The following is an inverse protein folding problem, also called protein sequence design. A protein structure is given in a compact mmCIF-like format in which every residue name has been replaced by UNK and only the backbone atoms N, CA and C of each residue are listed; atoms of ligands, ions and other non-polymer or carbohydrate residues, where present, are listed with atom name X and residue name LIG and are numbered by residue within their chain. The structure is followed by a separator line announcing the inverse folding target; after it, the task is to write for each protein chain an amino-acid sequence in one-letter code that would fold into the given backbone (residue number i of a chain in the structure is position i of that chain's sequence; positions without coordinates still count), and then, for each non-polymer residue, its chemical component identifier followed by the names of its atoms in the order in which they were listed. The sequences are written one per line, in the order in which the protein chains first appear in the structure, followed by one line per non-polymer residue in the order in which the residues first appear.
data_IF_648196644620
#
_entry.id   IF_648196644620
#
_cell.length_a   1.000
_cell.length_b   1.000
_cell.length_c   1.000
_cell.angle_alpha   90.00
_cell.angle_beta   90.00
_cell.angle_gamma   90.00
#
_symmetry.space_group_name_H-M   'P 1'
#
loop_
_entity.id
_entity.type
_entity.pdbx_description
1 polymer ?
#
# COMPACT_ATOMS: atom_id res chain seq x y z
N UNK A 1 16.30 -33.70 5.03
CA UNK A 1 16.83 -32.79 5.68
C UNK A 1 15.33 -32.47 6.48
N UNK A 2 15.47 -32.35 8.31
CA UNK A 2 14.08 -31.93 9.27
C UNK A 2 14.13 -30.80 9.39
N UNK A 3 12.96 -30.02 8.55
CA UNK A 3 13.14 -28.58 9.06
C UNK A 3 13.20 -28.16 10.48
N UNK A 4 13.93 -27.25 10.85
CA UNK A 4 13.50 -27.08 12.21
C UNK A 4 12.08 -26.50 12.75
N UNK A 5 11.71 -27.02 13.63
CA UNK A 5 10.18 -26.55 14.11
C UNK A 5 9.79 -25.50 14.14
N UNK A 6 10.32 -24.07 13.54
CA UNK A 6 10.25 -22.92 13.67
C UNK A 6 10.68 -22.11 11.79
N UNK A 7 10.77 -23.32 11.88
CA UNK A 7 11.08 -22.56 9.87
C UNK A 7 9.78 -22.54 9.00
N UNK A 8 9.43 -21.43 8.39
CA UNK A 8 7.97 -21.12 7.80
C UNK A 8 8.29 -22.09 6.01
N UNK A 9 7.07 -22.51 5.70
CA UNK A 9 7.20 -23.65 4.57
C UNK A 9 7.63 -22.86 3.11
N UNK A 10 8.29 -23.43 2.50
CA UNK A 10 8.51 -22.52 1.43
C UNK A 10 7.48 -22.97 0.18
N UNK A 11 7.00 -21.99 -0.08
CA UNK A 11 5.55 -22.60 -0.73
C UNK A 11 5.80 -21.30 -2.28
N UNK A 12 5.90 -20.25 -1.90
CA UNK A 12 5.68 -18.89 -2.40
C UNK A 12 6.46 -18.92 -4.14
N UNK A 13 5.76 -19.15 -5.41
CA UNK A 13 6.06 -18.76 -6.42
C UNK A 13 6.89 -17.33 -6.94
N UNK A 14 7.42 -16.98 -7.91
CA UNK A 14 7.27 -15.93 -8.47
C UNK A 14 5.56 -14.93 -8.62
N UNK A 15 5.04 -15.48 -9.43
CA UNK A 15 3.80 -15.21 -9.66
C UNK A 15 2.78 -15.24 -8.47
N UNK A 16 3.75 -15.79 -7.45
CA UNK A 16 2.40 -15.32 -5.69
C UNK A 16 3.07 -13.97 -4.88
N UNK A 17 4.60 -14.10 -5.21
CA UNK A 17 5.21 -12.91 -4.90
C UNK A 17 4.64 -11.80 -5.42
N UNK A 18 4.55 -11.28 -7.33
CA UNK A 18 3.93 -10.67 -7.64
C UNK A 18 2.91 -10.57 -6.86
N UNK A 19 1.53 -10.81 -7.16
CA UNK A 19 0.74 -10.71 -6.63
C UNK A 19 0.13 -10.71 -4.93
N UNK A 20 1.29 -10.95 -4.33
CA UNK A 20 1.64 -9.99 -2.70
C UNK A 20 1.95 -8.51 -3.21
N UNK A 21 3.04 -8.06 -3.84
CA UNK A 21 3.72 -7.15 -4.27
C UNK A 21 2.75 -6.21 -4.63
N UNK A 22 1.65 -6.53 -6.03
CA UNK A 22 1.22 -5.61 -6.52
C UNK A 22 0.08 -5.36 -5.54
N UNK A 23 -0.56 -6.15 -4.96
CA UNK A 23 -1.82 -6.41 -3.87
C UNK A 23 -1.55 -5.51 -2.74
N UNK A 24 -0.63 -5.33 -1.95
CA UNK A 24 -0.13 -4.54 -0.87
C UNK A 24 -0.02 -3.28 -1.33
N UNK A 25 0.13 -2.90 -2.50
CA UNK A 25 0.38 -1.51 -3.45
C UNK A 25 -0.62 -0.70 -4.18
N UNK A 26 -1.56 -1.78 -4.12
CA UNK A 26 -2.64 -1.54 -5.16
C UNK A 26 -3.96 -0.61 -4.99
N UNK A 27 -4.24 -0.28 -3.58
CA UNK A 27 -5.25 0.44 -3.22
C UNK A 27 -4.74 2.06 -3.39
N UNK A 28 -3.15 2.41 -4.06
CA UNK A 28 -2.85 3.37 -4.38
C UNK A 28 -2.80 3.84 -5.74
N UNK A 29 -3.66 3.21 -6.40
CA UNK A 29 -4.37 3.21 -7.42
C UNK A 29 -5.68 4.21 -7.44
N UNK A 30 -6.13 3.33 -6.49
CA UNK A 30 -7.69 3.79 -6.41
C UNK A 30 -7.92 4.93 -5.52
N UNK A 31 -7.10 5.51 -4.52
CA UNK A 31 -6.94 6.30 -3.86
C UNK A 31 -6.06 7.26 -3.51
N UNK A 32 -6.18 8.44 -2.64
CA UNK A 32 -4.95 8.92 -1.98
C UNK A 32 -4.07 9.99 -2.73
N UNK A 33 -3.81 9.38 -4.23
CA UNK A 33 -3.09 10.19 -4.79
C UNK A 33 -3.79 11.35 -5.71
N UNK A 34 -4.92 11.32 -5.44
CA UNK A 34 -5.35 12.45 -6.10
C UNK A 34 -5.43 14.00 -4.90
N UNK A 35 -5.03 13.36 -3.76
CA UNK A 35 -4.99 14.41 -2.87
C UNK A 35 -4.35 15.52 -3.22
N UNK A 36 -2.79 14.76 -3.54
CA UNK A 36 -1.59 15.86 -4.18
C UNK A 36 -1.90 16.42 -4.86
N UNK A 37 -3.17 16.19 -6.21
CA UNK A 37 -3.56 17.09 -6.98
C UNK A 37 -3.80 18.59 -6.41
N UNK A 38 -4.30 18.64 -5.38
CA UNK A 38 -5.24 19.59 -4.66
C UNK A 38 -3.78 20.82 -4.42
N UNK A 39 -3.00 20.11 -4.07
CA UNK A 39 -1.32 20.47 -3.60
C UNK A 39 -1.07 21.22 -4.39
N UNK A 40 -0.71 20.53 -5.80
CA UNK A 40 0.50 20.54 -6.60
C UNK A 40 -0.44 20.56 -8.25
N UNK A 41 -1.59 20.44 -8.56
CA UNK A 41 -2.31 20.63 -9.65
C UNK A 41 -1.59 19.24 -10.67
N UNK A 42 -2.03 19.35 -11.99
CA UNK A 42 -1.66 17.76 -12.71
C UNK A 42 -0.17 18.25 -12.73
N UNK A 43 0.28 19.11 -13.35
CA UNK A 43 1.60 18.87 -13.60
C UNK A 43 2.99 19.02 -12.40
N UNK A 44 2.39 19.51 -11.32
CA UNK A 44 2.81 19.50 -10.27
C UNK A 44 3.51 17.94 -9.47
N UNK A 45 1.70 17.37 -9.12
CA UNK A 45 1.82 15.44 -8.90
C UNK A 45 2.67 15.12 -9.97
N UNK A 46 2.40 15.24 -11.58
CA UNK A 46 3.31 14.75 -12.73
C UNK A 46 4.80 14.66 -12.49
N UNK A 47 5.26 15.67 -11.80
CA UNK A 47 6.81 15.80 -11.37
C UNK A 47 7.25 15.09 -10.68
N UNK A 48 6.53 15.61 -9.62
CA UNK A 48 6.78 14.26 -8.09
C UNK A 48 6.59 12.83 -8.30
N UNK A 49 5.73 12.70 -8.71
CA UNK A 49 5.40 11.11 -9.67
C UNK A 49 6.49 10.50 -9.85
N UNK A 50 7.35 11.53 -11.36
CA UNK A 50 8.37 11.00 -12.05
C UNK A 50 9.63 10.64 -11.04
N UNK A 51 9.62 11.27 -10.41
CA UNK A 51 10.75 11.14 -9.28
C UNK A 51 10.72 9.95 -8.62
N UNK A 52 9.85 9.81 -8.02
CA UNK A 52 8.68 8.93 -7.12
C UNK A 52 9.21 7.67 -7.66
N UNK A 53 8.50 7.52 -8.91
CA UNK A 53 8.91 6.17 -9.62
C UNK A 53 10.46 5.89 -9.82
N UNK A 54 11.36 6.73 -10.33
CA UNK A 54 12.68 6.77 -10.25
C UNK A 54 13.40 6.01 -8.53
N UNK A 55 12.71 6.71 -8.24
CA UNK A 55 12.93 6.44 -6.63
C UNK A 55 12.94 4.67 -6.27
N UNK A 56 11.18 4.71 -6.46
CA UNK A 56 10.77 3.32 -6.16
C UNK A 56 11.78 2.33 -7.04
N UNK A 57 11.48 2.24 -8.46
CA UNK A 57 12.44 1.57 -9.17
C UNK A 57 13.56 1.11 -8.45
N UNK A 58 14.64 1.88 -8.46
CA UNK A 58 15.84 1.80 -7.62
C UNK A 58 16.28 1.26 -5.95
N UNK A 59 14.98 1.09 -5.63
CA UNK A 59 14.47 0.73 -4.23
C UNK A 59 14.80 -0.26 -3.99
N UNK A 60 13.38 -0.70 -5.08
CA UNK A 60 12.96 -2.27 -5.08
C UNK A 60 14.16 -2.93 -5.80
N UNK A 61 14.81 -2.57 -6.76
CA UNK A 61 16.32 -3.86 -6.56
C UNK A 61 16.90 -3.64 -5.82
N UNK A 62 17.37 -3.12 -4.89
CA UNK A 62 18.38 -3.00 -4.08
C UNK A 62 17.71 -3.19 -2.86
N UNK A 63 16.34 -3.30 -2.82
CA UNK A 63 15.50 -3.57 -1.76
C UNK A 63 15.44 -5.82 -1.80
N UNK A 64 15.38 -5.91 -3.10
CA UNK A 64 15.50 -7.44 -3.30
C UNK A 64 16.60 -8.09 -3.21
N UNK A 65 17.91 -7.31 -3.19
CA UNK A 65 19.39 -7.63 -3.25
C UNK A 65 19.37 -8.21 -1.84
N UNK A 66 18.86 -7.35 -0.66
CA UNK A 66 18.84 -7.20 0.76
C UNK A 66 18.03 -8.68 0.64
N UNK A 67 16.53 -8.88 0.48
CA UNK A 67 15.86 -9.76 0.78
C UNK A 67 16.28 -11.18 0.10
N UNK A 68 17.05 -11.26 -1.08
CA UNK A 68 17.78 -12.25 -1.34
C UNK A 68 19.00 -12.62 -0.13
N UNK A 69 19.72 -11.68 -0.05
CA UNK A 69 20.76 -11.86 1.00
C UNK A 69 20.45 -12.36 1.72
N UNK A 70 19.32 -11.79 2.96
CA UNK A 70 19.27 -12.14 4.36
C UNK A 70 17.91 -12.43 4.41
N UNK A 71 16.97 -13.73 3.60
CA UNK A 71 16.01 -14.27 3.23
C UNK A 71 15.18 -14.41 4.71
N UNK A 72 14.68 -13.58 5.59
CA UNK A 72 14.34 -13.49 6.83
C UNK A 72 12.57 -12.62 6.80
N UNK A 73 12.00 -12.98 7.66
CA UNK A 73 10.52 -12.43 7.46
C UNK A 73 10.69 -10.70 8.47
N UNK A 74 11.89 -10.44 9.23
CA UNK A 74 11.74 -9.16 9.46
C UNK A 74 11.98 -7.89 8.85
N UNK A 75 11.92 -8.05 7.79
CA UNK A 75 12.44 -7.15 6.82
C UNK A 75 13.38 -6.26 6.82
N UNK A 76 12.98 -4.57 7.27
CA UNK A 76 13.95 -3.76 7.45
C UNK A 76 14.63 -3.78 8.67
N UNK A 77 13.84 -4.21 9.71
CA UNK A 77 14.82 -4.76 11.21
C UNK A 77 15.90 -5.58 10.94
N UNK A 78 15.53 -6.68 10.74
CA UNK A 78 16.59 -7.91 10.19
C UNK A 78 18.11 -6.62 9.93
N UNK A 79 17.64 -6.41 8.24
CA UNK A 79 18.88 -5.73 7.76
C UNK A 79 19.42 -4.73 8.15
N UNK A 80 19.02 -4.11 8.81
CA UNK A 80 19.39 -2.22 9.82
C UNK A 80 19.91 -3.27 10.90
N UNK A 81 19.40 -4.11 11.84
CA UNK A 81 20.10 -4.73 12.75
C UNK A 81 21.53 -5.17 12.59
N UNK A 82 21.36 -6.45 11.24
CA UNK A 82 23.04 -6.79 10.85
C UNK A 82 24.00 -5.49 10.32
N UNK A 83 23.56 -4.52 9.92
CA UNK A 83 24.27 -3.87 8.75
C UNK A 83 25.00 -3.14 10.10
N UNK A 84 24.14 -2.58 11.17
CA UNK A 84 24.10 -1.41 12.08
C UNK A 84 24.36 -1.49 13.19
N UNK A 85 23.53 -2.79 13.54
CA UNK A 85 23.75 -3.50 15.13
C UNK A 85 22.17 -2.67 15.86
N UNK A 86 21.84 -3.30 16.98
CA UNK A 86 20.27 -3.17 17.36
C UNK A 86 19.59 -1.81 17.54
N UNK A 87 20.87 -1.10 17.85
CA UNK A 87 19.67 0.34 18.50
C UNK A 87 19.54 0.53 16.35
N UNK A 88 19.80 1.06 15.51
CA UNK A 88 19.60 1.09 14.26
C UNK A 88 18.52 0.25 14.18
N UNK A 89 18.68 -1.02 14.55
CA UNK A 89 17.47 -2.22 14.05
C UNK A 89 16.02 -1.84 14.04
N UNK A 90 16.25 -1.33 15.60
CA UNK A 90 14.90 -0.69 16.47
C UNK A 90 14.72 0.84 15.82
N UNK A 91 14.97 1.64 14.90
CA UNK A 91 14.90 2.47 14.64
C UNK A 91 14.04 1.78 12.78
N UNK A 92 14.64 1.17 12.22
CA UNK A 92 14.14 0.81 10.68
C UNK A 92 12.88 0.10 11.18
N UNK A 93 13.23 -0.96 12.74
CA UNK A 93 11.75 -1.44 12.69
C UNK A 93 10.65 -0.87 13.43
N UNK A 94 10.95 0.61 13.82
CA UNK A 94 9.83 1.86 14.36
C UNK A 94 9.36 1.95 13.19
N UNK A 95 10.14 2.89 12.28
CA UNK A 95 9.34 2.99 11.19
C UNK A 95 8.62 2.21 9.87
N UNK A 96 9.06 1.02 9.80
CA UNK A 96 8.02 -0.12 9.21
C UNK A 96 7.21 0.06 10.29
N UNK A 97 6.93 0.12 11.49
CA UNK A 97 5.91 0.09 12.07
C UNK A 97 4.69 1.41 12.39
N UNK A 98 5.46 2.24 12.46
CA UNK A 98 4.55 3.87 11.40
C UNK A 98 4.17 3.59 10.45
N UNK A 99 4.95 2.97 9.16
CA UNK A 99 4.10 3.22 7.94
C UNK A 99 3.35 2.00 7.91
N UNK A 100 3.13 0.45 8.35
CA UNK A 100 2.22 -0.19 8.46
C UNK A 100 0.87 -0.26 9.15
N UNK A 101 1.21 0.70 10.35
CA UNK A 101 0.08 1.31 11.25
C UNK A 101 -0.72 2.67 10.42
N UNK A 102 -0.30 3.12 9.96
CA UNK A 102 -0.99 4.27 9.46
C UNK A 102 -1.56 4.41 8.46
N UNK A 103 -1.46 3.10 7.34
CA UNK A 103 -1.38 2.90 5.90
C UNK A 103 -2.99 2.31 5.92
N UNK A 104 -3.02 1.51 7.12
CA UNK A 104 -4.87 0.67 6.74
C UNK A 104 -5.68 1.60 7.25
N UNK A 105 -5.59 2.52 8.16
CA UNK A 105 -6.81 3.70 8.15
C UNK A 105 -6.90 4.11 6.64
N UNK A 106 -6.21 4.95 6.55
CA UNK A 106 -6.14 5.53 4.99
C UNK A 106 -7.03 4.87 3.91
N UNK A 107 -7.14 3.12 3.83
CA UNK A 107 -7.28 2.35 2.82
C UNK A 107 -8.93 2.66 3.87
N UNK A 108 -9.23 2.08 4.75
CA UNK A 108 -10.31 1.78 5.02
C UNK A 108 -11.33 3.12 5.24
N UNK A 109 -11.16 4.15 5.41
CA UNK A 109 -11.81 5.37 4.76
C UNK A 109 -11.80 4.89 3.08
N UNK A 110 -11.25 5.23 2.40
CA UNK A 110 -11.70 4.23 0.97
C UNK A 110 -12.67 3.47 0.25
N UNK A 111 -12.28 2.31 1.19
CA UNK A 111 -13.50 0.98 1.42
C UNK A 111 -14.38 1.93 1.86
N UNK A 112 -14.69 2.39 2.62
CA UNK A 112 -16.08 3.11 3.17
C UNK A 112 -16.49 4.36 2.09
N UNK A 113 -16.10 4.60 1.51
CA UNK A 113 -16.15 5.75 0.33
C UNK A 113 -16.84 5.37 -0.87
N UNK A 114 -15.88 4.19 -1.22
CA UNK A 114 -16.39 3.07 -2.67
C UNK A 114 -17.66 2.20 -1.94
N UNK A 115 -17.78 2.00 -1.05
CA UNK A 115 -19.10 1.11 -0.38
C UNK A 115 -20.52 2.08 -0.02
N UNK A 116 -20.53 3.39 0.40
CA UNK A 116 -20.73 4.41 0.57
C UNK A 116 -21.62 5.24 -0.96
N UNK A 117 -21.03 4.49 -1.91
CA UNK A 117 -21.97 5.16 -3.23
C UNK A 117 -22.57 3.93 -3.54
N UNK A 118 -23.18 2.75 -3.30
CA UNK A 118 -23.69 1.68 -2.80
C UNK A 118 -25.17 2.60 -1.77
N UNK A 119 -24.42 3.15 -0.39
CA UNK A 119 -25.27 2.43 0.57
C UNK A 119 -25.55 4.38 0.82
N UNK A 120 -25.46 5.58 0.68
CA UNK A 120 -25.76 6.44 1.29
C UNK A 120 -25.65 6.85 2.72
N UNK A 121 -26.89 5.94 2.77
CA UNK A 121 -27.54 6.11 4.33
C UNK A 121 -26.29 5.52 5.24
N UNK A 122 -25.56 5.35 4.85
CA UNK A 122 -24.39 4.26 6.28
C UNK A 122 -23.34 5.34 6.15
N UNK A 123 -23.34 6.03 7.50
CA UNK A 123 -21.50 6.88 7.16
C UNK A 123 -20.38 6.28 7.30
N UNK A 124 -19.70 6.50 6.21
CA UNK A 124 -18.66 6.44 5.47
C UNK A 124 -17.65 5.29 7.01
N UNK A 125 -17.42 6.25 7.90
CA UNK A 125 -16.47 6.17 9.38
C UNK A 125 -17.15 4.36 9.75
N UNK A 126 -18.39 4.56 9.78
CA UNK A 126 -18.69 3.27 9.95
C UNK A 126 -18.75 2.07 9.35
N UNK A 127 -18.62 2.30 8.07
CA UNK A 127 -18.30 1.01 7.48
C UNK A 127 -16.58 1.03 7.19
N UNK A 128 -15.79 1.92 7.40
CA UNK A 128 -14.19 1.84 7.55
C UNK A 128 -14.03 0.90 8.98
N UNK A 129 -14.53 1.83 10.25
CA UNK A 129 -14.39 0.66 11.48
C UNK A 129 -15.20 -0.94 11.65
N UNK A 130 -15.87 -1.20 10.96
CA UNK A 130 -16.60 -2.28 10.34
C UNK A 130 -15.41 -3.14 9.57
N UNK A 131 -15.11 -2.42 8.65
CA UNK A 131 -13.93 -3.13 7.84
C UNK A 131 -12.51 -3.65 8.73
N UNK A 132 -12.36 -2.86 9.28
CA UNK A 132 -11.15 -3.13 9.94
C UNK A 132 -11.95 -4.14 11.39
N UNK A 133 -12.23 -3.84 11.46
CA UNK A 133 -12.79 -5.13 12.45
C UNK A 133 -12.96 -6.37 11.79
N UNK A 134 -13.81 -6.74 10.46
CA UNK A 134 -13.98 -7.52 10.16
C UNK A 134 -12.54 -8.64 9.60
N UNK A 135 -11.48 -7.31 9.20
CA UNK A 135 -10.33 -8.16 8.96
C UNK A 135 -9.08 -8.62 9.94
N UNK A 136 -9.18 -7.51 10.43
CA UNK A 136 -8.17 -7.83 11.70
C UNK A 136 -8.94 -9.10 12.31
N UNK A 137 -10.09 -9.59 12.76
CA UNK A 137 -10.79 -10.76 12.82
C UNK A 137 -10.27 -12.11 12.07
N UNK A 138 -10.41 -11.35 10.82
CA UNK A 138 -10.10 -12.63 9.12
C UNK A 138 -8.48 -13.05 9.63
N UNK A 139 -7.71 -12.08 10.37
CA UNK A 139 -6.30 -12.17 10.21
C UNK A 139 -5.69 -12.70 11.71
N UNK A 140 -6.47 -12.85 12.65
CA UNK A 140 -6.65 -13.19 13.74
C UNK A 140 -7.16 -14.82 13.56
N UNK A 141 -7.81 -15.77 12.98
CA UNK A 141 -8.59 -16.82 12.59
C UNK A 141 -7.52 -17.34 11.83
N UNK A 142 -6.48 -16.87 10.95
CA UNK A 142 -5.53 -17.58 9.90
C UNK A 142 -5.83 -17.69 8.99
N UNK A 143 -5.44 -17.41 7.76
CA UNK A 143 -5.44 -17.91 6.36
C UNK A 143 -4.63 -18.44 5.81
N UNK A 144 -5.17 -19.84 5.52
CA UNK A 144 -4.13 -20.94 5.20
C UNK A 144 -3.93 -20.85 3.73
N UNK A 145 -4.85 -20.12 3.16
CA UNK A 145 -5.19 -19.82 1.08
C UNK A 145 -4.90 -18.64 1.52
N UNK A 146 -4.28 -17.39 1.96
CA UNK A 146 -3.90 -16.10 2.01
C UNK A 146 -3.26 -15.86 0.46
N UNK A 147 -2.18 -16.28 0.30
CA UNK A 147 -1.41 -15.98 -0.72
C UNK A 147 -2.02 -16.25 -2.03
N UNK A 148 -3.06 -17.49 -2.48
CA UNK A 148 -3.53 -17.56 -3.85
C UNK A 148 -5.09 -16.92 -3.58
N UNK A 149 -5.13 -16.74 -2.75
CA UNK A 149 -6.93 -15.35 -2.27
C UNK A 149 -6.34 -14.25 -2.69
N UNK A 150 -4.84 -14.01 -2.53
CA UNK A 150 -4.41 -12.46 -2.60
C UNK A 150 -3.81 -12.49 -4.12
N UNK A 151 -3.59 -13.56 -4.57
CA UNK A 151 -3.27 -13.32 -6.02
C UNK A 151 -4.28 -13.28 -6.97
N UNK A 152 -5.54 -14.32 -6.65
CA UNK A 152 -6.75 -14.00 -7.11
C UNK A 152 -7.13 -12.51 -7.16
N UNK A 153 -7.31 -12.19 -6.38
CA UNK A 153 -8.27 -10.49 -5.99
C UNK A 153 -7.01 -9.42 -6.91
N UNK A 154 -5.97 -9.70 -6.43
CA UNK A 154 -4.69 -8.74 -6.95
C UNK A 154 -5.08 -8.65 -8.91
N UNK A 155 -5.25 -9.79 -9.39
CA UNK A 155 -5.42 -10.29 -10.92
C UNK A 155 -6.63 -9.68 -11.42
N UNK A 156 -7.88 -9.72 -10.41
CA UNK A 156 -9.25 -9.02 -10.79
C UNK A 156 -9.06 -7.16 -10.99
N UNK A 157 -8.53 -6.73 -9.59
CA UNK A 157 -8.22 -5.31 -9.38
C UNK A 157 -7.17 -5.09 -10.80
N UNK A 158 -6.30 -5.58 -11.12
CA UNK A 158 -5.48 -5.55 -12.24
C UNK A 158 -6.16 -5.20 -13.59
N UNK A 159 -6.93 -6.08 -13.62
CA UNK A 159 -7.97 -6.30 -15.07
C UNK A 159 -9.34 -5.10 -14.96
N UNK A 160 -9.47 -4.78 -13.55
CA UNK A 160 -10.30 -3.72 -13.28
C UNK A 160 -10.11 -2.00 -13.60
N UNK A 161 -8.31 -1.94 -13.24
CA UNK A 161 -7.84 -0.77 -13.43
C UNK A 161 -7.83 -0.75 -14.91
N UNK A 162 -7.22 -1.82 -15.73
CA UNK A 162 -7.64 -1.60 -16.97
C UNK A 162 -8.69 -1.68 -18.23
N UNK A 163 -9.17 -2.02 -17.70
CA UNK A 163 -10.71 -1.87 -18.15
C UNK A 163 -11.30 -0.06 -18.12
N UNK A 164 -10.78 -0.08 -16.43
CA UNK A 164 -11.50 1.52 -15.75
C UNK A 164 -10.44 2.71 -17.44
N UNK A 165 -9.34 2.18 -17.25
CA UNK A 165 -8.39 2.83 -18.18
C UNK A 165 -8.28 3.08 -19.96
N UNK A 166 -9.44 1.40 -20.14
CA UNK A 166 -9.70 1.65 -21.99
C UNK A 166 -11.14 2.09 -22.22
N UNK A 167 -11.92 2.30 -20.69
CA UNK A 167 -12.91 3.24 -21.04
C UNK A 167 -13.00 4.44 -21.16
N UNK A 168 -11.99 5.44 -19.94
CA UNK A 168 -11.82 6.27 -20.16
C UNK A 168 -10.87 6.78 -21.12
N UNK A 169 -9.59 6.13 -21.16
CA UNK A 169 -8.54 7.24 -22.20
C UNK A 169 -9.13 7.61 -23.36
N UNK A 170 -10.64 6.46 -24.67
CA UNK A 170 -11.17 7.22 -25.79
C UNK A 170 -11.38 9.00 -25.35
N UNK A 171 -11.98 9.19 -24.26
CA UNK A 171 -12.15 10.58 -23.53
C UNK A 171 -10.85 11.48 -23.14
N UNK A 172 -10.00 11.09 -23.28
CA UNK A 172 -9.02 11.66 -23.03
C UNK A 172 -8.94 13.19 -23.56
N UNK A 173 -8.48 14.15 -23.11
CA UNK A 173 -8.48 15.87 -23.39
C UNK A 173 -7.41 16.18 -23.00
N UNK A 174 -6.15 16.40 -23.79
CA UNK A 174 -5.29 17.06 -23.43
C UNK A 174 -5.37 18.23 -22.30
N UNK A 175 -6.56 19.26 -23.02
CA UNK A 175 -6.68 20.47 -22.64
C UNK A 175 -7.05 20.30 -20.78
N UNK A 176 -7.47 19.02 -20.65
CA UNK A 176 -7.59 18.57 -18.81
C UNK A 176 -6.45 18.85 -18.08
N UNK A 177 -5.47 18.34 -18.52
CA UNK A 177 -4.20 18.07 -17.94
C UNK A 177 -3.36 19.82 -18.09
N UNK A 178 -3.59 20.61 -18.35
CA UNK A 178 -3.29 21.84 -18.59
C UNK A 178 -3.87 23.22 -17.61
N UNK A 179 -5.13 22.98 -17.55
CA UNK A 179 -6.19 23.58 -16.77
C UNK A 179 -5.47 23.51 -15.28
N UNK A 180 -4.97 24.85 -15.02
CA UNK A 180 -4.70 24.99 -13.21
C UNK A 180 -3.57 24.30 -13.35
N UNK A 181 -2.85 23.95 -14.11
CA UNK A 181 -1.51 22.46 -13.73
C UNK A 181 -0.93 22.43 -12.72
N UNK A 182 -0.28 23.93 -12.22
CA UNK A 182 0.26 24.19 -11.30
C UNK A 182 0.06 25.05 -10.38
N UNK A 183 -1.13 24.90 -9.58
CA UNK A 183 -1.91 26.18 -8.54
C UNK A 183 -1.22 27.11 -7.76
N UNK A 184 -0.28 26.02 -7.14
CA UNK A 184 0.90 26.56 -5.72
C UNK A 184 2.14 26.80 -6.27
N UNK A 185 2.64 26.57 -8.18
CA UNK A 185 4.00 26.44 -8.20
C UNK A 185 4.61 25.54 -7.89
N UNK A 186 6.54 25.89 -7.26
CA UNK A 186 7.19 25.02 -6.77
C UNK A 186 6.69 24.14 -5.72
N UNK A 187 6.10 24.96 -4.71
CA UNK A 187 6.03 24.85 -3.50
C UNK A 187 4.89 23.54 -3.32
N UNK A 188 3.91 23.73 -4.32
CA UNK A 188 2.99 22.43 -4.59
C UNK A 188 3.61 21.12 -5.11
N UNK A 189 4.70 20.79 -6.11
CA UNK A 189 5.52 19.93 -6.47
C UNK A 189 6.13 19.35 -4.87
N UNK A 190 6.34 20.00 -4.02
CA UNK A 190 7.00 19.17 -2.51
C UNK A 190 5.86 19.06 -2.11
N UNK A 191 5.04 19.60 -1.99
CA UNK A 191 3.36 18.97 -1.35
C UNK A 191 2.70 17.95 -1.82
N UNK A 192 3.02 17.60 -3.01
CA UNK A 192 2.69 16.72 -3.89
C UNK A 192 3.19 15.34 -3.62
N UNK A 193 4.77 15.42 -3.20
CA UNK A 193 5.53 14.32 -2.90
C UNK A 193 4.77 13.06 -1.75
N UNK A 194 4.18 13.29 -1.04
CA UNK A 194 3.71 12.41 -0.04
C UNK A 194 2.88 11.35 -0.64
N UNK A 195 1.54 12.02 -2.02
CA UNK A 195 0.94 11.72 -2.51
C UNK A 195 1.24 11.00 -3.72
N UNK A 196 2.51 11.25 -3.97
CA UNK A 196 3.41 10.51 -4.96
C UNK A 196 3.51 9.45 -4.49
N UNK A 197 4.30 9.20 -3.58
CA UNK A 197 4.81 8.00 -2.76
C UNK A 197 4.06 6.92 -2.47
N UNK A 198 2.17 7.67 -2.39
CA UNK A 198 1.28 6.47 -2.19
C UNK A 198 0.68 5.82 -3.18
N UNK A 199 1.41 5.93 -3.95
CA UNK A 199 1.29 4.91 -5.68
C UNK A 199 1.71 3.70 -5.11
N UNK A 200 3.09 3.64 -4.52
CA UNK A 200 3.82 2.72 -4.56
C UNK A 200 3.93 2.34 -3.07
N UNK A 201 3.63 2.61 -2.24
CA UNK A 201 3.48 2.34 -0.92
C UNK A 201 3.43 1.17 -0.41
N UNK A 202 4.06 0.40 0.58
CA UNK A 202 4.16 -1.08 1.42
C UNK A 202 4.91 -2.18 0.21
N UNK A 203 5.54 -2.17 -1.00
CA UNK A 203 6.08 -2.62 -2.04
C UNK A 203 6.89 -3.40 -1.36
N UNK A 204 7.67 -2.84 -0.34
CA UNK A 204 8.87 -3.58 1.16
C UNK A 204 8.33 -4.76 1.49
N UNK A 205 6.74 -4.61 1.93
CA UNK A 205 6.47 -5.83 2.16
C UNK A 205 6.79 -6.99 1.96
N UNK A 206 6.66 -7.46 0.58
CA UNK A 206 7.30 -8.65 -0.19
C UNK A 206 8.32 -9.08 0.96
N UNK A 207 9.59 -8.16 0.93
CA UNK A 207 10.35 -9.07 1.57
C UNK A 207 9.82 -9.34 3.03
N UNK A 208 9.07 -8.81 3.81
CA UNK A 208 8.57 -10.01 4.73
C UNK A 208 7.83 -11.25 4.65
N UNK A 209 8.17 -11.73 3.80
CA UNK A 209 7.48 -13.16 2.34
C UNK A 209 8.79 -13.77 2.44
N UNK A 210 9.79 -13.22 2.46
CA UNK A 210 10.95 -13.90 1.08
C UNK A 210 11.20 -15.38 2.27
N UNK A 211 11.24 -15.71 3.13
CA UNK A 211 11.50 -16.70 3.78
C UNK A 211 10.68 -17.89 3.19
N UNK A 212 9.30 -17.55 2.95
CA UNK A 212 8.64 -18.39 2.68
C UNK A 212 8.65 -18.57 0.56
N UNK A 213 9.84 -17.86 0.41
CA UNK A 213 9.90 -18.00 -1.06
C UNK A 213 10.49 -19.44 -1.91
N UNK A 214 10.65 -20.18 -2.25
CA UNK A 214 10.72 -20.94 -3.26
C UNK A 214 12.04 -20.68 -4.06
N UNK A 215 13.32 -21.14 -3.70
CA UNK A 215 14.70 -20.22 -4.24
C UNK A 215 14.73 -18.64 -4.39
N UNK A 216 14.70 -18.52 -3.06
CA UNK A 216 14.64 -17.22 -2.63
C UNK A 216 14.94 -15.95 -3.78
N UNK A 217 16.44 -16.00 -4.43
CA UNK A 217 16.78 -15.07 -5.25
C UNK A 217 16.67 -15.13 -6.27
N UNK A 218 16.30 -16.13 -7.11
CA UNK A 218 15.08 -15.77 -7.81
C UNK A 218 13.74 -15.67 -8.06
N UNK A 219 13.06 -16.15 -7.20
CA UNK A 219 11.58 -15.68 -6.92
C UNK A 219 11.14 -14.72 -6.71
N UNK A 220 12.48 -13.77 -5.43
CA UNK A 220 12.16 -12.50 -5.02
C UNK A 220 12.67 -11.26 -5.93
N UNK A 221 13.44 -11.65 -6.87
CA UNK A 221 14.11 -10.62 -8.09
C UNK A 221 12.84 -10.51 -9.08
N UNK A 222 12.81 -11.62 -9.61
CA UNK A 222 10.91 -11.78 -10.18
C UNK A 222 10.13 -11.25 -9.67
N UNK A 223 9.68 -11.41 -8.40
CA UNK A 223 8.59 -11.04 -7.62
C UNK A 223 8.45 -9.56 -7.73
N UNK A 224 9.30 -9.22 -7.04
CA UNK A 224 9.54 -7.49 -6.99
C UNK A 224 9.57 -6.81 -8.37
N UNK A 225 10.43 -7.10 -9.07
CA UNK A 225 10.95 -6.68 -10.22
C UNK A 225 9.61 -6.67 -11.38
N UNK A 226 8.54 -7.30 -11.65
CA UNK A 226 7.52 -7.19 -11.75
C UNK A 226 6.31 -6.66 -11.65
N UNK A 227 6.51 -6.54 -9.92
CA UNK A 227 5.21 -6.04 -9.31
C UNK A 227 6.20 -4.31 -9.50
N UNK A 228 6.76 -3.67 -9.67
CA UNK A 228 7.36 -2.49 -9.42
C UNK A 228 6.86 -2.07 -11.02
N UNK A 229 7.02 -3.04 -12.21
CA UNK A 229 6.94 -2.78 -13.28
C UNK A 229 5.75 -2.41 -13.52
N UNK A 230 4.77 -3.55 -13.30
CA UNK A 230 3.26 -3.44 -12.91
C UNK A 230 2.48 -2.22 -12.30
N UNK A 231 3.09 -1.90 -10.95
CA UNK A 231 2.51 -0.70 -10.36
C UNK A 231 3.00 0.62 -11.30
N UNK A 232 4.07 0.63 -11.64
CA UNK A 232 4.55 2.02 -12.99
C UNK A 232 3.26 2.02 -13.88
N UNK A 233 3.39 1.03 -14.46
CA UNK A 233 2.49 0.96 -16.03
C UNK A 233 0.57 1.15 -15.43
N UNK A 234 0.43 1.17 -14.25
CA UNK A 234 -1.00 1.38 -13.56
C UNK A 234 -0.81 2.76 -13.27
N UNK A 235 0.41 3.12 -12.74
CA UNK A 235 0.20 4.58 -11.80
C UNK A 235 0.04 5.31 -13.15
N UNK A 236 0.67 5.37 -14.40
CA UNK A 236 1.16 6.18 -15.63
C UNK A 236 -0.10 5.93 -16.10
N UNK A 237 -1.34 5.21 -16.40
CA UNK A 237 -2.58 4.54 -16.86
C UNK A 237 -3.72 5.50 -16.01
N UNK A 238 -3.56 5.19 -14.55
CA UNK A 238 -4.56 5.34 -13.37
C UNK A 238 -4.59 6.92 -13.99
N UNK A 239 -3.50 7.70 -13.76
CA UNK A 239 -3.04 9.04 -13.74
C UNK A 239 -4.00 10.07 -14.80
N UNK A 240 -3.00 9.70 -15.83
CA UNK A 240 -3.40 10.26 -17.25
C UNK A 240 -5.01 9.89 -17.69
N UNK A 241 -5.75 8.82 -17.42
CA UNK A 241 -7.15 8.26 -17.58
C UNK A 241 -8.17 8.73 -16.33
N UNK A 242 -8.02 8.73 -15.63
CA UNK A 242 -8.46 9.90 -14.88
C UNK A 242 -8.48 11.11 -14.71
N UNK A 243 -7.72 11.90 -14.76
CA UNK A 243 -7.14 13.60 -14.49
C UNK A 243 -7.78 13.96 -16.56
N UNK A 244 -7.25 12.91 -17.11
CA UNK A 244 -8.05 13.10 -18.90
C UNK A 244 -9.27 13.57 -19.18
N UNK A 245 -10.08 12.74 -18.38
CA UNK A 245 -11.68 13.46 -18.75
C UNK A 245 -12.46 14.78 -18.39
N UNK A 246 -11.70 14.93 -17.12
CA UNK A 246 -12.74 16.09 -16.50
C UNK A 246 -11.66 17.10 -15.83
N UNK A 247 -10.58 16.96 -16.19
CA UNK A 247 -9.12 17.50 -14.98
C UNK A 247 -9.39 17.43 -13.56
N UNK A 248 -8.34 18.02 -13.04
CA UNK A 248 -7.88 17.52 -11.72
C UNK A 248 -8.68 17.68 -10.74
N UNK A 249 -10.24 18.90 -10.99
CA UNK A 249 -10.57 19.31 -10.09
C UNK A 249 -11.84 18.52 -9.66
N UNK A 250 -12.15 18.23 -10.76
CA UNK A 250 -13.27 17.00 -10.53
C UNK A 250 -13.20 16.07 -10.20
N UNK A 251 -12.04 15.45 -10.13
CA UNK A 251 -12.06 13.73 -9.47
C UNK A 251 -11.32 14.28 -8.00
N UNK A 252 -11.25 15.20 -6.86
CA UNK A 252 -10.41 15.73 -6.33
C UNK A 252 -11.32 16.29 -5.25
N UNK A 253 -12.75 17.25 -5.65
CA UNK A 253 -13.39 17.69 -4.99
C UNK A 253 -15.11 17.00 -5.50
N UNK A 254 -15.58 16.89 -4.38
CA UNK A 254 -17.08 16.44 -4.57
C UNK A 254 -18.12 17.08 -4.81
N UNK A 255 -19.39 17.34 -5.17
CA UNK A 255 -20.21 18.58 -5.54
C UNK A 255 -20.44 19.57 -4.17
N UNK A 256 -20.68 18.91 -2.69
CA UNK A 256 -20.35 19.44 -2.04
C UNK A 256 -18.77 20.39 -1.61
N UNK A 257 -17.80 20.05 -2.45
CA UNK A 257 -16.72 20.86 -2.18
C UNK A 257 -15.87 20.62 -1.20
N UNK A 258 -15.97 18.96 -1.02
CA UNK A 258 -15.07 17.93 0.05
C UNK A 258 -14.33 17.37 -0.87
N UNK A 259 -13.33 17.42 0.06
CA UNK A 259 -12.37 16.32 -0.76
C UNK A 259 -13.02 14.58 -0.89
N UNK A 260 -12.72 13.98 -2.03
CA UNK A 260 -12.90 12.86 -2.38
C UNK A 260 -11.64 11.43 -2.04
N UNK A 261 -11.96 10.57 -1.39
CA UNK A 261 -11.25 9.31 -1.23
C UNK A 261 -11.90 8.20 -2.28
N UNK A 262 -12.49 8.44 -3.42
CA UNK A 262 -12.84 7.98 -3.98
C UNK A 262 -12.67 8.58 -5.80
N UNK A 263 -11.65 9.26 -6.12
CA UNK A 263 -11.63 9.89 -7.39
C UNK A 263 -11.68 8.90 -8.83
N UNK A 264 -11.45 7.32 -9.10
CA UNK A 264 -12.06 6.52 -10.22
C UNK A 264 -13.51 6.71 -10.25
N UNK A 265 -14.31 6.78 -9.29
CA UNK A 265 -15.84 6.58 -9.04
C UNK A 265 -16.23 8.02 -9.53
N UNK A 266 -15.42 8.92 -9.31
CA UNK A 266 -15.72 10.24 -9.86
C UNK A 266 -15.77 10.60 -11.49
N UNK A 267 -14.54 10.32 -11.79
CA UNK A 267 -13.87 10.19 -13.30
C UNK A 267 -14.75 9.33 -13.95
N UNK A 268 -15.42 8.41 -13.56
CA UNK A 268 -15.89 7.58 -14.53
C UNK A 268 -17.44 8.37 -14.64
N UNK A 269 -18.15 8.84 -13.70
CA UNK A 269 -19.42 9.08 -13.65
C UNK A 269 -19.38 10.23 -14.64
N UNK A 270 -18.24 10.85 -15.46
CA UNK A 270 -18.08 11.96 -15.99
C UNK A 270 -18.72 11.32 -17.80
N UNK A 271 -18.29 10.11 -17.93
CA UNK A 271 -18.27 9.89 -19.16
C UNK A 271 -19.87 8.97 -18.95
N UNK A 272 -19.96 7.49 -17.82
CA UNK A 272 -21.36 7.01 -18.12
C UNK A 272 -22.20 7.54 -16.86
N UNK A 273 -22.20 8.35 -16.59
CA UNK A 273 -23.41 8.66 -15.00
C UNK A 273 -23.14 7.61 -14.29
N UNK A 274 -23.78 7.99 -12.93
CA UNK A 274 -23.94 7.37 -11.77
C UNK A 274 -24.78 5.75 -12.22
N UNK A 275 -26.03 5.96 -12.65
CA UNK A 275 -26.71 5.19 -13.02
C UNK A 275 -26.21 3.54 -13.73
N UNK A 276 -25.46 3.93 -14.60
CA UNK A 276 -24.56 2.70 -15.74
C UNK A 276 -24.12 1.76 -14.87
N UNK A 277 -24.88 0.40 -15.64
CA UNK A 277 -24.35 -0.96 -14.59
C UNK A 277 -22.52 -0.87 -14.61
N UNK A 278 -22.34 -0.12 -15.76
CA UNK A 278 -20.57 -0.02 -16.15
C UNK A 278 -20.04 0.56 -14.56
N UNK A 279 -20.57 1.55 -14.24
CA UNK A 279 -19.89 2.60 -12.71
C UNK A 279 -20.79 1.89 -11.47
N UNK A 280 -21.57 0.54 -11.40
CA UNK A 280 -21.91 -0.19 -10.19
C UNK A 280 -20.43 -1.42 -10.32
N UNK A 281 -20.23 -1.90 -11.69
CA UNK A 281 -19.68 -2.80 -11.82
C UNK A 281 -18.20 -2.28 -11.36
N UNK A 282 -17.44 -1.34 -11.91
CA UNK A 282 -16.26 -0.72 -11.79
C UNK A 282 -15.65 -0.90 -10.26
N UNK A 283 -16.80 0.19 -9.72
CA UNK A 283 -16.73 0.03 -8.42
C UNK A 283 -16.65 -1.17 -7.85
N UNK A 284 -17.84 -1.66 -7.41
CA UNK A 284 -17.82 -2.98 -7.08
C UNK A 284 -16.45 -4.35 -7.28
N UNK A 285 -16.05 -4.17 -8.28
CA UNK A 285 -14.30 -4.97 -8.94
C UNK A 285 -13.36 -3.95 -7.88
N UNK A 286 -13.56 -2.44 -7.97
CA UNK A 286 -12.55 -1.80 -7.52
C UNK A 286 -12.25 -1.83 -6.32
N UNK A 287 -13.43 -2.43 -5.30
CA UNK A 287 -13.58 -2.39 -3.86
C UNK A 287 -12.89 -3.64 -3.40
N UNK A 288 -12.60 -4.33 -4.35
CA UNK A 288 -11.56 -5.89 -3.99
C UNK A 288 -9.96 -5.42 -4.08
N UNK A 289 -9.77 -4.79 -4.84
CA UNK A 289 -8.16 -3.79 -5.11
C UNK A 289 -7.94 -3.04 -3.79
N UNK A 290 -9.14 -2.13 -3.08
CA UNK A 290 -8.97 -2.36 -1.98
C UNK A 290 -9.23 -3.07 -0.63
N UNK A 291 -9.74 -4.03 -1.15
CA UNK A 291 -9.46 -4.90 0.24
C UNK A 291 -8.24 -6.04 0.51
N UNK A 292 -7.76 -5.97 -0.90
CA UNK A 292 -6.36 -6.92 -1.60
C UNK A 292 -5.50 -6.24 -0.22
N UNK A 293 -5.01 -4.68 -0.43
CA UNK A 293 -3.87 -3.86 0.17
C UNK A 293 -4.14 -3.61 1.37
N UNK A 294 -5.71 -3.71 1.97
CA UNK A 294 -6.12 -3.82 3.27
C UNK A 294 -5.87 -4.12 4.47
N UNK A 295 -6.11 -6.02 3.61
CA UNK A 295 -5.88 -7.29 4.48
C UNK A 295 -4.38 -7.40 4.50
N UNK A 296 -3.91 -7.24 3.31
CA UNK A 296 -2.36 -7.20 3.59
C UNK A 296 -1.78 -6.97 4.41
N UNK A 297 -1.79 -5.28 4.34
CA UNK A 297 -0.73 -4.32 4.69
C UNK A 297 -1.24 -4.74 6.67
N UNK A 298 -2.85 -5.27 6.84
CA UNK A 298 -2.49 -5.63 8.38
C UNK A 298 -2.49 -6.54 8.73
N UNK A 299 -2.13 -7.48 7.93
CA UNK A 299 -1.40 -9.14 8.18
C UNK A 299 0.26 -8.19 8.51
N UNK A 300 1.01 -7.40 7.66
CA UNK A 300 2.02 -7.57 7.68
C UNK A 300 2.82 -6.26 9.45
N UNK A 301 1.32 -5.64 9.27
CA UNK A 301 1.80 -5.02 10.57
C UNK A 301 1.49 -5.86 11.88
N UNK A 302 0.88 -6.61 11.65
CA UNK A 302 0.66 -7.69 12.67
C UNK A 302 1.94 -8.37 13.29
N UNK A 303 2.52 -8.72 11.82
CA UNK A 303 3.99 -9.45 12.15
C UNK A 303 5.25 -8.21 12.49
N UNK A 304 5.16 -7.10 12.02
CA UNK A 304 5.42 -6.52 12.39
C UNK A 304 5.70 -5.66 13.99
N UNK A 305 4.47 -5.37 13.95
CA UNK A 305 4.07 -5.04 16.04
C UNK A 305 4.77 -6.39 16.64
N UNK A 306 4.31 -8.03 16.65
CA UNK A 306 5.12 -9.09 17.09
C UNK A 306 6.05 -8.72 17.38
N UNK A 307 6.95 -8.90 16.43
CA UNK A 307 8.63 -9.12 16.38
C UNK A 307 8.99 -8.08 17.36
N UNK A 308 8.49 -6.53 17.73
CA UNK A 308 8.95 -5.69 18.20
C UNK A 308 8.41 -5.93 19.72
N UNK A 309 7.24 -7.37 20.25
CA UNK A 309 7.08 -7.87 21.23
C UNK A 309 8.19 -8.84 21.47
N UNK A 310 8.38 -9.68 20.73
CA UNK A 310 9.46 -10.82 20.57
C UNK A 310 10.84 -10.51 21.11
N UNK A 311 11.63 -9.28 20.30
CA UNK A 311 12.81 -8.79 20.67
C UNK A 311 12.95 -8.06 21.89
N UNK A 312 11.87 -7.59 22.99
CA UNK A 312 11.62 -7.05 23.80
C UNK A 312 11.92 -5.62 23.62
N UNK A 313 11.17 -4.63 22.18
CA UNK A 313 11.38 -3.51 21.92
C UNK A 313 9.88 -2.97 22.53
N UNK A 314 8.56 -3.56 22.42
CA UNK A 314 7.29 -3.76 23.51
C UNK A 314 6.73 -4.57 24.03
N UNK A 315 6.13 -3.90 24.98
CA UNK A 315 5.31 -5.02 26.27
C UNK A 315 4.91 -6.51 25.39
N UNK A 316 5.66 -7.40 26.56
CA UNK A 316 5.68 -8.90 26.14
C UNK A 316 4.68 -9.58 25.41
N UNK A 317 3.38 -8.84 26.07
CA UNK A 317 2.42 -9.59 25.82
C UNK A 317 2.25 -9.58 24.51
N UNK A 318 2.33 -8.66 23.40
CA UNK A 318 2.39 -8.57 21.93
C UNK A 318 3.22 -9.35 21.16
N UNK A 319 4.24 -9.74 22.01
CA UNK A 319 4.91 -10.78 21.56
C UNK A 319 4.55 -12.44 21.26
N UNK A 320 3.36 -12.60 21.74
CA UNK A 320 2.99 -13.61 21.86
C UNK A 320 1.73 -14.41 21.15
N UNK A 321 1.99 -15.49 20.68
CA UNK A 321 1.38 -16.37 19.46
C UNK A 321 0.08 -17.38 20.14
N UNK A 322 -1.51 -16.61 19.51
CA UNK A 322 -2.57 -17.12 20.00
C UNK A 322 -2.31 -18.49 19.95
N UNK A 323 -2.99 -19.25 21.11
CA UNK A 323 -3.01 -20.51 21.30
C UNK A 323 -3.23 -21.84 20.70
N UNK A 324 -4.73 -21.26 20.02
CA UNK A 324 -5.37 -21.92 18.92
C UNK A 324 -5.24 -21.30 17.63
N UNK A 325 -4.99 -20.49 17.13
CA UNK A 325 -5.53 -19.85 16.27
C UNK A 325 -4.08 -19.54 15.19
N UNK A 326 -2.59 -19.35 15.86
CA UNK A 326 -1.15 -19.54 15.90
C UNK A 326 -0.70 -18.30 15.25
N UNK A 327 -1.80 -17.38 15.73
CA UNK A 327 -1.65 -16.23 15.15
C UNK A 327 -1.15 -15.06 16.21
N UNK A 328 -0.57 -13.88 16.07
CA UNK A 328 -0.41 -12.22 16.56
C UNK A 328 -1.36 -11.72 17.12
N UNK A 329 -2.34 -12.57 17.71
CA UNK A 329 -3.61 -12.14 17.80
C UNK A 329 -3.30 -10.93 18.61
N UNK A 330 -2.74 -10.02 19.78
CA UNK A 330 -2.66 -9.10 20.60
C UNK A 330 -2.00 -8.08 19.69
N UNK A 331 -0.83 -8.54 18.76
CA UNK A 331 0.08 -7.13 17.89
C UNK A 331 -0.83 -6.73 16.68
N UNK A 332 -2.04 -7.85 16.49
CA UNK A 332 -3.19 -7.51 15.44
C UNK A 332 -4.23 -6.66 16.03
N UNK A 333 -4.88 -6.89 16.98
CA UNK A 333 -5.25 -6.11 18.59
C UNK A 333 -5.30 -4.71 18.54
N UNK A 334 -3.80 -4.87 18.74
CA UNK A 334 -2.72 -3.54 19.40
C UNK A 334 -3.07 -2.15 17.75
N UNK A 335 -2.19 -3.19 16.70
CA UNK A 335 -2.53 -2.08 15.50
C UNK A 335 -4.36 -1.59 15.20
N UNK A 336 -4.98 -3.00 15.05
CA UNK A 336 -5.96 -2.01 15.06
C UNK A 336 -7.43 -0.82 15.69
N UNK A 337 -6.57 -1.30 17.12
CA UNK A 337 -6.75 -0.07 18.59
C UNK A 337 -6.02 1.34 17.52
N UNK A 338 -5.22 0.73 17.08
CA UNK A 338 -4.47 2.27 16.99
C UNK A 338 -4.88 3.29 15.80
N UNK A 339 -5.22 2.08 14.65
CA UNK A 339 -5.43 2.58 13.21
C UNK A 339 -7.27 2.79 13.51
N UNK A 340 -8.19 2.53 14.76
CA UNK A 340 -9.04 3.01 14.75
C UNK A 340 -9.25 4.26 15.27
N UNK A 341 -8.33 4.64 16.30
CA UNK A 341 -7.98 5.94 16.76
C UNK A 341 -7.93 6.91 15.53
N UNK A 342 -6.60 6.60 14.85
CA UNK A 342 -6.29 7.60 13.75
C UNK A 342 -7.52 7.47 12.64
N UNK A 343 -8.28 6.53 12.56
CA UNK A 343 -10.01 7.21 11.70
C UNK A 343 -10.70 7.75 12.61
N UNK A 344 -10.95 8.17 13.16
CA UNK A 344 -11.77 9.16 14.21
C UNK A 344 -11.24 10.20 13.96
N UNK A 345 -9.82 10.76 13.51
CA UNK A 345 -9.65 11.77 13.57
C UNK A 345 -10.12 12.64 12.27
N UNK A 346 -10.70 11.51 11.07
CA UNK A 346 -11.75 11.26 9.75
C UNK A 346 -10.76 12.47 9.07
N UNK A 347 -9.15 12.46 9.16
CA UNK A 347 -8.29 13.33 8.32
C UNK A 347 -7.16 11.93 7.38
N UNK A 348 -7.72 11.69 6.40
CA UNK A 348 -7.16 10.52 5.10
C UNK A 348 -5.96 11.36 4.99
N UNK A 349 -5.63 13.16 4.54
CA UNK A 349 -4.49 13.32 3.92
C UNK A 349 -2.96 13.30 5.25
N UNK A 350 -3.81 13.64 6.08
CA UNK A 350 -2.75 13.75 7.65
C UNK A 350 -2.08 12.45 7.93
N UNK A 351 -3.11 11.40 7.60
CA UNK A 351 -2.52 9.59 7.81
C UNK A 351 -1.73 9.09 6.97
N UNK A 352 -2.14 9.56 5.37
CA UNK A 352 -1.56 8.81 4.40
C UNK A 352 -0.07 9.60 4.39
N UNK A 353 0.42 11.43 5.08
CA UNK A 353 1.85 11.74 5.38
C UNK A 353 2.68 11.03 6.79
N UNK A 354 1.81 10.40 7.67
CA UNK A 354 2.29 10.12 8.48
C UNK A 354 3.18 8.24 8.38
N UNK A 355 2.08 7.96 7.56
CA UNK A 355 2.39 6.74 7.06
C UNK A 355 3.45 6.52 6.23
N UNK A 356 3.85 7.35 5.27
CA UNK A 356 4.67 7.93 3.82
C UNK A 356 5.90 8.24 4.50
N UNK A 357 5.89 9.22 5.82
CA UNK A 357 7.13 9.36 6.92
C UNK A 357 7.81 7.97 7.40
N UNK A 358 7.00 7.08 7.58
CA UNK A 358 7.55 6.13 8.28
C UNK A 358 8.01 5.29 6.75
N UNK A 359 7.20 5.20 5.90
CA UNK A 359 8.20 4.36 4.68
C UNK A 359 9.91 5.08 4.77
N UNK A 360 9.23 6.87 4.38
CA UNK A 360 10.71 7.66 4.01
C UNK A 360 11.96 7.26 4.67
N UNK A 361 11.77 7.13 6.30
CA UNK A 361 12.52 7.10 7.20
C UNK A 361 13.00 5.69 7.02
N UNK A 362 12.44 4.36 6.45
CA UNK A 362 12.55 2.98 6.90
C UNK A 362 13.55 3.08 5.30
N UNK A 363 13.02 3.43 4.11
CA UNK A 363 13.93 3.78 3.34
C UNK A 363 15.34 4.44 2.72
N UNK A 364 15.63 4.99 3.61
CA UNK A 364 16.78 6.23 3.95
C UNK A 364 17.33 4.91 4.76
N UNK A 365 16.95 4.41 5.96
CA UNK A 365 17.73 3.49 6.54
C UNK A 365 18.17 1.98 6.30
N UNK A 366 17.20 1.44 5.21
CA UNK A 366 17.41 0.41 4.52
C UNK A 366 18.82 0.31 3.77
N UNK A 367 18.46 1.59 2.81
CA UNK A 367 19.57 2.08 1.80
C UNK A 367 20.80 2.24 2.69
N UNK A 368 20.94 2.82 3.98
CA UNK A 368 22.21 3.31 4.56
C UNK A 368 22.80 1.39 4.81
N UNK A 369 21.77 0.58 5.16
CA UNK A 369 22.04 -0.69 5.82
C UNK A 369 22.99 -1.47 4.36
N UNK A 370 22.02 -1.09 3.26
CA UNK A 370 22.88 -1.69 1.94
C UNK A 370 23.73 -1.19 1.47
N UNK A 371 24.12 -0.02 1.53
CA UNK A 371 25.85 -0.13 1.39
C UNK A 371 26.89 -0.43 2.50
N UNK A 372 25.96 -0.66 3.80
CA UNK A 372 26.75 -1.17 4.92
C UNK A 372 27.48 -2.53 4.62
N UNK A 373 25.98 -3.10 4.17
CA UNK A 373 26.30 -4.80 3.90
C UNK A 373 27.44 -5.00 2.88
N UNK A 374 26.98 -4.20 1.81
CA UNK A 374 28.02 -4.59 0.55
C UNK A 374 29.35 -3.95 0.73
N UNK A 375 29.90 -3.28 1.93
CA UNK A 375 30.95 -3.18 2.07
C UNK A 375 31.61 -4.34 2.98
N UNK A 376 30.59 -4.88 3.90
CA UNK A 376 31.15 -5.66 4.95
C UNK A 376 31.38 -7.43 4.18
N UNK A 377 30.23 -6.99 3.46
CA UNK A 377 29.95 -8.96 2.90
C UNK A 377 29.72 -8.94 1.48
N UNK A 378 30.68 -8.83 0.75
CA UNK A 378 30.82 -7.98 -0.95
C UNK A 378 30.48 -9.42 -1.65
#
# INVERSE_FOLDING_TARGET
MSSSPNELKRTLTPAMLWGLGVGFVISGMYFGWNLGLAEGGTLGLAIATFFIIIMYVTFTFSYAELACAIPKAGGAFDYTSRAMGKDMGFLGGMAQNIEFIFAPPAIAFAIGAYFNLFFPQIPVLAIAVFAYILFTALNIYGVKAAAMFELTITILAVGELLLFSGITLPHFEFRNLQENALPNGWKGIFASIPFAIWFFLAIEGVANVAEEAINPQRTILIGFGSAIFTLVVLCILTFASSVGVAGWQAIVYKSDGSMSDSPLPLALSHIVGNNHLLYHLLITVGLFGLIASFHGIILAAGRSVFEFGRVKFAPAFIGKVHPKFKTPSNALLVNMAIGIIALLTGKTAEIITISVFGALSLYIISMISFFQLRKKEP
#
